data_IF_533802568512
#
_entry.id   IF_533802568512
#
_cell.length_a   1.000
_cell.length_b   1.000
_cell.length_c   1.000
_cell.angle_alpha   90.00
_cell.angle_beta   90.00
_cell.angle_gamma   90.00
#
_symmetry.space_group_name_H-M   'P 1'
#
loop_
_entity.id
_entity.type
_entity.pdbx_description
1 polymer ?
#
# COMPACT_ATOMS: atom_id res chain seq x y z
N UNK A 1 -8.30 -4.60 -0.90
CA UNK A 1 -7.82 -3.74 -1.56
C UNK A 1 -8.52 -3.88 -2.88
N UNK A 2 -8.91 -3.94 -4.10
CA UNK A 2 -9.22 -4.98 -4.75
C UNK A 2 -9.31 -3.71 -6.17
N UNK A 3 -8.30 -2.59 -6.35
CA UNK A 3 -8.39 -1.99 -7.32
C UNK A 3 -7.76 -2.06 -8.51
N UNK A 4 -7.12 -0.98 -9.12
CA UNK A 4 -6.61 -1.41 -10.53
C UNK A 4 -5.33 -0.64 -10.82
N UNK A 5 -4.51 -1.24 -11.46
CA UNK A 5 -2.79 -0.28 -11.71
C UNK A 5 -3.17 -0.38 -13.00
N UNK A 6 -2.40 0.55 -13.50
CA UNK A 6 -1.91 0.89 -15.07
C UNK A 6 -0.64 -0.11 -15.13
N UNK A 7 -0.70 -0.76 -16.06
CA UNK A 7 0.23 -1.67 -16.88
C UNK A 7 0.56 -1.05 -17.95
N UNK A 8 1.82 -0.91 -18.14
CA UNK A 8 2.54 0.32 -19.23
C UNK A 8 3.28 -0.63 -20.06
N UNK A 9 3.35 -1.95 -19.77
CA UNK A 9 4.89 -2.66 -20.55
C UNK A 9 3.74 -2.82 -21.92
N UNK A 10 2.77 -2.81 -22.20
CA UNK A 10 2.07 -3.10 -23.58
C UNK A 10 1.02 -2.48 -23.62
N UNK A 11 0.66 -1.31 -24.13
CA UNK A 11 -0.04 -0.40 -24.59
C UNK A 11 -0.98 -0.24 -23.13
N UNK A 12 -0.57 0.63 -22.09
CA UNK A 12 -1.42 0.64 -21.11
C UNK A 12 -3.00 0.42 -20.81
N UNK A 13 -2.96 -0.42 -20.05
CA UNK A 13 -3.69 -1.18 -19.69
C UNK A 13 -4.71 -1.39 -18.15
N UNK A 14 -5.89 -1.16 -17.72
CA UNK A 14 -6.18 -1.22 -16.17
C UNK A 14 -5.74 -3.07 -16.16
N UNK A 15 -5.38 -3.28 -14.58
CA UNK A 15 -5.27 -4.72 -14.56
C UNK A 15 -5.47 -4.70 -12.60
N UNK A 16 -5.49 -6.05 -12.51
CA UNK A 16 -6.32 -6.03 -10.83
C UNK A 16 -4.87 -5.66 -10.46
N UNK A 17 -4.52 -4.33 -9.14
CA UNK A 17 -3.52 -4.10 -8.67
C UNK A 17 -2.79 -5.01 -7.82
N UNK A 18 -3.17 -6.20 -7.36
CA UNK A 18 -1.88 -7.32 -6.43
C UNK A 18 -1.48 -8.03 -7.54
N UNK A 19 -2.21 -8.32 -9.03
CA UNK A 19 -1.11 -9.34 -9.74
C UNK A 19 -0.02 -7.91 -10.27
N UNK A 20 -0.28 -7.08 -10.86
CA UNK A 20 0.89 -6.04 -11.42
C UNK A 20 1.71 -5.83 -9.96
N UNK A 21 1.26 -5.73 -8.50
CA UNK A 21 2.31 -5.66 -7.62
C UNK A 21 3.26 -7.01 -7.33
N UNK A 22 2.45 -8.00 -7.64
CA UNK A 22 3.07 -9.26 -7.86
C UNK A 22 3.98 -9.43 -8.79
N UNK A 23 3.69 -9.15 -9.61
CA UNK A 23 4.53 -8.96 -10.86
C UNK A 23 5.89 -8.47 -10.77
N UNK A 24 6.01 -6.90 -10.15
CA UNK A 24 6.58 -5.89 -9.80
C UNK A 24 7.46 -6.45 -8.90
N UNK A 25 6.86 -7.28 -7.78
CA UNK A 25 7.85 -7.59 -6.56
C UNK A 25 8.80 -9.00 -7.24
N UNK A 26 8.34 -9.71 -7.86
CA UNK A 26 8.93 -10.83 -8.29
C UNK A 26 9.67 -10.26 -9.96
N UNK A 27 10.05 -9.33 -10.32
CA UNK A 27 10.70 -8.62 -10.92
C UNK A 27 11.75 -8.03 -10.35
N UNK A 28 12.06 -7.61 -9.05
CA UNK A 28 13.23 -7.00 -8.11
C UNK A 28 12.90 -8.21 -6.87
N UNK A 29 13.15 -9.53 -7.05
CA UNK A 29 13.02 -10.42 -6.37
C UNK A 29 14.89 -10.41 -5.86
N UNK A 30 15.51 -10.90 -6.69
CA UNK A 30 16.54 -10.61 -6.25
C UNK A 30 17.84 -9.78 -5.82
N UNK A 31 17.55 -8.63 -6.08
CA UNK A 31 17.73 -7.25 -5.17
C UNK A 31 17.33 -7.18 -4.12
N UNK A 32 16.19 -7.45 -3.87
CA UNK A 32 15.35 -7.50 -2.28
C UNK A 32 16.18 -8.45 -1.73
N UNK A 33 16.59 -9.34 -2.24
CA UNK A 33 17.02 -10.93 -1.58
C UNK A 33 18.71 -10.38 -1.05
N UNK A 34 19.37 -9.67 -1.91
CA UNK A 34 20.94 -9.84 -2.00
C UNK A 34 20.67 -7.83 -1.26
N UNK A 35 20.07 -7.03 -0.72
CA UNK A 35 20.07 -6.08 0.31
C UNK A 35 19.19 -6.52 1.73
N UNK A 36 18.85 -7.79 1.50
CA UNK A 36 17.83 -8.21 2.78
C UNK A 36 16.41 -7.64 3.14
N UNK A 37 16.18 -6.94 2.27
CA UNK A 37 14.98 -6.20 1.85
C UNK A 37 13.76 -6.87 1.90
N UNK A 38 13.80 -8.14 1.21
CA UNK A 38 12.58 -9.07 1.27
C UNK A 38 11.27 -9.65 2.02
N UNK A 39 11.63 -9.50 3.11
CA UNK A 39 11.03 -9.78 4.19
C UNK A 39 10.20 -8.63 4.77
N UNK A 40 10.94 -7.16 4.31
CA UNK A 40 10.48 -5.48 5.09
C UNK A 40 8.93 -5.80 3.88
N UNK A 41 9.60 -5.71 2.36
CA UNK A 41 8.65 -5.52 1.13
C UNK A 41 7.16 -6.65 1.76
N UNK A 42 7.51 -7.87 1.91
CA UNK A 42 6.29 -8.61 1.94
C UNK A 42 5.07 -8.36 3.44
N UNK A 43 6.18 -8.25 4.40
CA UNK A 43 5.55 -7.93 5.46
C UNK A 43 4.70 -6.24 5.27
N UNK A 44 5.34 -5.40 4.46
CA UNK A 44 4.48 -4.15 4.14
C UNK A 44 3.38 -4.45 3.36
N UNK A 45 4.04 -5.45 2.29
CA UNK A 45 2.39 -5.60 1.27
C UNK A 45 1.02 -6.34 1.90
N UNK A 46 1.37 -7.29 3.31
CA UNK A 46 0.31 -7.63 3.54
C UNK A 46 -0.20 -6.73 4.84
N UNK A 47 0.65 -6.07 5.56
CA UNK A 47 -0.19 -4.32 6.20
C UNK A 47 -1.13 -3.75 5.40
N UNK A 48 -0.67 -3.87 4.35
CA UNK A 48 -1.46 -2.65 2.79
C UNK A 48 -2.47 -3.82 2.78
N UNK A 49 -2.34 -4.84 2.77
CA UNK A 49 -3.52 -6.26 1.78
C UNK A 49 -4.81 -5.83 2.86
N UNK A 50 -4.43 -5.94 4.30
CA UNK A 50 -5.17 -5.85 5.23
C UNK A 50 -5.92 -4.22 5.80
N UNK A 51 -5.11 -3.66 6.12
CA UNK A 51 -5.39 -2.63 6.31
C UNK A 51 -6.29 -1.29 5.76
N UNK A 52 -5.97 -1.40 4.32
CA UNK A 52 -5.73 -0.49 3.45
C UNK A 52 -4.34 0.38 3.53
N UNK A 53 -4.51 1.19 2.66
CA UNK A 53 -3.44 2.44 2.30
C UNK A 53 -3.97 3.18 2.92
N UNK A 54 -2.79 4.41 3.35
CA UNK A 54 -2.66 5.81 4.30
C UNK A 54 -3.89 6.37 3.70
N UNK A 55 -4.36 6.42 2.38
CA UNK A 55 -5.50 7.08 1.29
C UNK A 55 -6.68 6.49 2.27
N UNK A 56 -6.97 5.33 2.35
CA UNK A 56 -8.10 4.61 2.78
C UNK A 56 -8.54 5.09 3.95
N UNK A 57 -7.02 4.58 4.88
CA UNK A 57 -6.83 5.25 6.88
C UNK A 57 -7.71 6.94 7.00
N UNK A 58 -7.23 7.68 5.67
CA UNK A 58 -7.55 9.09 6.03
C UNK A 58 -8.78 8.99 5.40
N UNK A 59 -9.54 8.77 4.57
CA UNK A 59 -11.17 8.54 3.92
C UNK A 59 -12.27 8.80 5.04
N UNK A 60 -11.57 7.46 5.34
CA UNK A 60 -12.63 6.37 7.20
C UNK A 60 -12.03 7.43 8.24
N UNK A 61 -11.09 7.93 8.52
CA UNK A 61 -11.34 8.98 9.48
C UNK A 61 -11.78 10.38 9.40
N UNK A 62 -11.98 11.27 7.70
CA UNK A 62 -12.56 11.65 7.90
C UNK A 62 -14.11 11.46 7.94
N UNK A 63 -14.74 10.53 7.35
CA UNK A 63 -15.99 9.87 6.91
C UNK A 63 -16.79 9.40 8.48
N UNK A 64 -15.58 9.23 9.57
CA UNK A 64 -16.07 9.11 10.87
C UNK A 64 -15.83 10.82 11.72
N UNK A 65 -15.17 11.08 11.39
CA UNK A 65 -14.72 12.53 12.75
C UNK A 65 -15.57 13.59 11.66
N UNK A 66 -15.66 13.81 10.58
CA UNK A 66 -15.91 14.56 9.87
C UNK A 66 -15.22 15.78 9.53
N UNK A 67 -14.23 15.52 10.29
CA UNK A 67 -12.42 16.78 9.96
C UNK A 67 -11.28 16.13 9.95
N UNK A 68 -10.87 17.37 9.24
CA UNK A 68 -9.59 17.36 8.72
C UNK A 68 -8.65 17.01 10.24
N UNK A 69 -9.09 17.54 11.42
CA UNK A 69 -8.16 17.61 12.32
C UNK A 69 -8.23 15.99 13.06
N UNK A 70 -9.52 15.54 12.76
CA UNK A 70 -9.39 13.79 13.12
C UNK A 70 -8.57 13.09 12.13
N UNK A 71 -8.42 13.25 10.89
CA UNK A 71 -7.61 12.56 9.83
C UNK A 71 -5.84 13.22 9.99
N UNK A 72 -5.56 14.00 10.78
CA UNK A 72 -4.56 14.34 11.47
C UNK A 72 -4.15 13.27 12.91
N UNK A 73 -5.08 13.50 13.80
CA UNK A 73 -5.16 12.60 14.75
C UNK A 73 -4.74 11.27 14.72
N UNK A 74 -5.89 10.64 13.65
CA UNK A 74 -5.62 8.83 13.07
C UNK A 74 -3.97 9.02 12.35
N UNK A 75 -3.79 10.23 11.80
CA UNK A 75 -1.67 10.00 10.89
C UNK A 75 -1.28 9.93 12.25
N UNK A 76 -1.16 10.86 13.38
CA UNK A 76 -0.35 10.74 14.18
C UNK A 76 -0.35 9.67 14.58
N UNK A 77 -1.35 8.83 14.99
CA UNK A 77 -1.60 7.12 16.29
C UNK A 77 -0.98 6.39 15.37
N UNK A 78 -1.17 6.61 13.91
CA UNK A 78 -0.66 5.50 12.90
C UNK A 78 1.25 5.67 13.40
N UNK A 79 1.65 6.66 13.42
CA UNK A 79 2.83 7.30 13.26
C UNK A 79 3.99 7.49 14.63
N UNK A 80 3.28 7.22 15.66
CA UNK A 80 3.85 6.76 16.85
C UNK A 80 4.87 6.08 17.25
N UNK A 81 6.04 6.32 17.86
CA UNK A 81 6.88 4.94 18.28
C UNK A 81 6.02 4.10 18.86
N UNK A 82 6.67 2.74 18.61
CA UNK A 82 5.96 1.63 19.47
C UNK A 82 6.66 1.61 20.82
#
# INVERSE_FOLDING_TARGET
MAGELLDVRDGARLVPAWDLLADLVSSVAGPLEATGDRELVDAGLERIRRRGTGADLQRRAFAETGSFEGVVDGVCETTAPT
#
